data_IF_193904158177
#
_entry.id   IF_193904158177
#
_cell.length_a   1.000
_cell.length_b   1.000
_cell.length_c   1.000
_cell.angle_alpha   90.00
_cell.angle_beta   90.00
_cell.angle_gamma   90.00
#
_symmetry.space_group_name_H-M   'P 1'
#
loop_
_entity.id
_entity.type
_entity.pdbx_description
1 polymer ?
#
# COMPACT_ATOMS: atom_id res chain seq x y z
N UNK A 1 8.11 -23.21 6.10
CA UNK A 1 9.23 -22.85 5.02
C UNK A 1 9.56 -21.01 5.47
N UNK A 2 11.10 -21.06 5.09
CA UNK A 2 11.60 -20.25 5.41
C UNK A 2 12.77 -19.41 4.34
N UNK A 3 13.03 -18.31 3.91
CA UNK A 3 14.31 -18.27 2.86
C UNK A 3 15.26 -19.13 2.97
N UNK A 4 15.68 -19.27 4.61
CA UNK A 4 17.14 -20.07 5.13
C UNK A 4 16.80 -21.01 5.07
N UNK A 5 15.79 -21.90 5.09
CA UNK A 5 15.31 -23.52 4.75
C UNK A 5 15.35 -23.34 3.36
N UNK A 6 15.41 -22.85 2.56
CA UNK A 6 15.23 -22.99 1.14
C UNK A 6 16.56 -22.70 0.84
N UNK A 7 17.35 -22.01 1.12
CA UNK A 7 18.99 -22.33 0.93
C UNK A 7 19.78 -23.75 1.57
N UNK A 8 19.54 -23.76 2.74
CA UNK A 8 20.22 -24.79 3.15
C UNK A 8 19.75 -26.12 3.12
N UNK A 9 18.55 -26.84 2.30
CA UNK A 9 17.73 -27.58 1.74
C UNK A 9 18.49 -27.88 0.11
N UNK A 10 19.10 -26.58 -0.86
CA UNK A 10 19.21 -26.81 -1.71
C UNK A 10 17.72 -26.53 -3.25
N UNK A 11 16.62 -26.12 -2.25
CA UNK A 11 15.61 -25.65 -3.26
C UNK A 11 15.43 -24.54 -3.82
N UNK A 12 16.38 -23.89 -4.23
CA UNK A 12 16.14 -22.92 -4.86
C UNK A 12 16.60 -23.25 -6.72
N UNK A 13 15.75 -22.74 -7.09
CA UNK A 13 16.09 -23.15 -8.75
C UNK A 13 16.68 -21.62 -9.29
N UNK A 14 16.21 -21.06 -9.16
CA UNK A 14 16.68 -19.17 -9.16
C UNK A 14 17.08 -17.97 -8.43
N UNK A 15 17.95 -17.00 -8.28
CA UNK A 15 17.84 -16.02 -7.94
C UNK A 15 18.66 -14.82 -8.02
N UNK A 16 18.19 -13.85 -8.43
CA UNK A 16 18.85 -12.72 -8.76
C UNK A 16 18.59 -11.01 -8.10
N UNK A 17 19.24 -10.49 -8.30
CA UNK A 17 19.01 -8.99 -7.55
C UNK A 17 18.11 -8.43 -8.61
N UNK A 18 17.25 -7.55 -8.06
CA UNK A 18 16.17 -6.75 -8.93
C UNK A 18 16.56 -5.33 -8.47
N UNK A 19 15.16 -4.52 -9.19
CA UNK A 19 14.75 -3.52 -8.43
C UNK A 19 15.91 -2.94 -8.78
N UNK A 20 16.52 -2.06 -8.19
CA UNK A 20 17.04 -0.53 -8.40
C UNK A 20 18.06 -0.98 -9.56
N UNK A 21 19.19 -1.94 -8.58
CA UNK A 21 20.52 -2.05 -9.51
C UNK A 21 20.50 -2.95 -10.83
N UNK A 22 19.40 -3.90 -10.87
CA UNK A 22 19.32 -4.24 -12.22
C UNK A 22 18.84 -3.59 -13.28
N UNK A 23 17.98 -2.46 -12.89
CA UNK A 23 17.62 -1.38 -13.44
C UNK A 23 18.95 -0.53 -14.21
N UNK A 24 20.17 -0.41 -13.08
CA UNK A 24 21.13 0.49 -13.26
C UNK A 24 20.61 1.99 -13.18
N UNK A 25 19.33 1.89 -12.03
CA UNK A 25 19.01 2.97 -11.33
C UNK A 25 19.16 3.02 -9.74
N UNK A 26 19.97 2.30 -9.37
CA UNK A 26 20.85 2.74 -8.31
C UNK A 26 21.56 4.06 -7.65
N UNK A 27 21.26 4.18 -6.21
CA UNK A 27 22.03 5.66 -5.89
C UNK A 27 22.62 5.09 -4.45
N UNK A 28 23.58 6.01 -3.96
CA UNK A 28 24.24 5.76 -2.90
C UNK A 28 23.06 5.18 -1.55
N UNK A 29 21.90 5.53 -1.44
CA UNK A 29 20.39 5.39 -0.66
C UNK A 29 19.79 4.13 -1.05
N UNK A 30 20.02 3.34 -2.50
CA UNK A 30 19.44 2.23 -2.83
C UNK A 30 19.35 0.92 -1.93
N UNK A 31 18.06 0.57 -1.51
CA UNK A 31 18.14 -0.72 -0.92
C UNK A 31 18.62 -2.24 -2.30
N UNK A 32 18.70 -3.10 -1.73
CA UNK A 32 18.83 -4.47 -2.24
C UNK A 32 17.96 -5.34 -2.44
N UNK A 33 16.81 -5.21 -3.64
CA UNK A 33 15.54 -6.75 -3.46
C UNK A 33 16.21 -7.62 -4.20
N UNK A 34 16.08 -8.86 -3.91
CA UNK A 34 16.32 -9.96 -4.31
C UNK A 34 15.18 -11.01 -4.54
N UNK A 35 15.00 -11.93 -5.95
CA UNK A 35 13.91 -12.49 -5.93
C UNK A 35 14.16 -13.75 -6.19
N UNK A 36 13.68 -14.94 -6.39
CA UNK A 36 14.30 -15.75 -6.50
C UNK A 36 12.73 -16.80 -6.86
N UNK A 37 12.99 -18.17 -7.43
CA UNK A 37 12.28 -19.65 -7.64
C UNK A 37 12.69 -20.36 -6.97
N UNK A 38 11.51 -21.50 -6.17
CA UNK A 38 11.78 -22.46 -5.38
C UNK A 38 11.41 -23.55 -5.97
N UNK A 39 11.57 -24.70 -5.51
CA UNK A 39 10.21 -25.50 -5.58
C UNK A 39 10.27 -26.38 -4.30
N UNK A 40 9.06 -26.73 -3.95
CA UNK A 40 8.16 -27.42 -2.74
C UNK A 40 9.36 -28.80 -2.58
N UNK A 41 9.57 -29.48 -1.65
CA UNK A 41 9.38 -30.81 -1.69
C UNK A 41 8.32 -31.79 -1.66
N UNK A 42 8.76 -32.47 -2.49
CA UNK A 42 7.29 -33.63 -3.10
C UNK A 42 6.54 -33.99 -1.90
N UNK A 43 6.93 -34.46 -0.55
CA UNK A 43 5.91 -34.35 0.70
C UNK A 43 5.29 -33.47 0.34
N UNK A 44 5.78 -31.88 0.69
CA UNK A 44 4.78 -31.07 1.12
C UNK A 44 3.66 -30.41 -0.04
N UNK A 45 4.37 -30.99 -1.53
CA UNK A 45 3.34 -30.70 -2.74
C UNK A 45 2.40 -31.53 -2.46
N UNK A 46 2.47 -33.11 -2.45
CA UNK A 46 1.00 -33.86 -1.98
C UNK A 46 0.79 -34.28 -0.74
N UNK A 47 1.06 -33.58 0.32
CA UNK A 47 0.42 -33.35 1.07
C UNK A 47 -0.89 -32.16 1.74
N UNK A 48 -0.67 -31.61 0.56
CA UNK A 48 -1.65 -30.56 1.20
C UNK A 48 -0.85 -28.83 1.77
N UNK A 49 0.24 -28.82 1.49
CA UNK A 49 1.43 -27.85 2.46
C UNK A 49 1.50 -27.18 1.57
N UNK A 50 1.21 -26.60 0.79
CA UNK A 50 1.55 -25.64 -0.27
C UNK A 50 1.92 -24.85 -0.11
N UNK A 51 2.89 -24.09 0.02
CA UNK A 51 3.28 -22.71 -0.06
C UNK A 51 3.95 -21.96 -1.40
N UNK A 52 3.20 -21.46 -1.81
CA UNK A 52 3.16 -20.72 -3.16
C UNK A 52 3.94 -19.24 -3.07
N UNK A 53 4.50 -18.74 -1.80
CA UNK A 53 5.91 -18.13 -2.21
C UNK A 53 6.31 -17.70 -0.12
N UNK A 54 7.83 -17.33 -0.37
CA UNK A 54 8.01 -17.21 1.34
C UNK A 54 8.76 -15.42 0.52
N UNK A 55 8.91 -15.45 1.37
CA UNK A 55 9.12 -13.39 1.93
C UNK A 55 10.13 -13.08 3.36
N UNK A 56 10.89 -12.62 3.12
CA UNK A 56 11.53 -11.71 4.48
C UNK A 56 10.85 -11.43 5.24
N UNK A 57 11.06 -10.19 6.21
CA UNK A 57 10.31 -9.52 7.23
C UNK A 57 10.17 -8.43 6.33
N UNK A 58 10.87 -7.44 5.85
CA UNK A 58 10.88 -6.50 4.92
C UNK A 58 10.50 -6.53 3.36
N UNK A 59 9.96 -7.80 2.85
CA UNK A 59 9.75 -7.77 1.85
C UNK A 59 10.95 -7.75 1.08
N UNK A 60 12.30 -7.32 1.17
CA UNK A 60 12.99 -7.00 -0.28
C UNK A 60 13.42 -8.22 -0.66
N UNK A 61 13.10 -9.75 0.09
CA UNK A 61 13.51 -11.00 -0.53
C UNK A 61 12.54 -11.52 -0.32
N UNK A 62 11.96 -12.17 -1.98
CA UNK A 62 10.71 -12.99 -2.09
C UNK A 62 10.93 -13.80 -3.00
N UNK A 63 10.55 -15.49 -2.79
CA UNK A 63 10.92 -16.29 -3.71
C UNK A 63 9.36 -16.82 -3.75
N UNK A 64 9.13 -17.13 -5.46
CA UNK A 64 7.34 -18.13 -5.49
C UNK A 64 8.58 -19.69 -5.78
N UNK A 65 7.13 -19.78 -5.37
CA UNK A 65 7.25 -21.70 -5.98
C UNK A 65 6.88 -21.79 -7.35
N UNK A 66 7.63 -22.80 -7.92
CA UNK A 66 7.67 -23.03 -9.20
C UNK A 66 6.38 -23.15 -10.24
N UNK A 67 5.39 -23.30 -9.79
CA UNK A 67 3.84 -23.53 -10.32
C UNK A 67 3.57 -22.18 -9.80
N UNK A 68 3.72 -21.17 -9.02
CA UNK A 68 3.59 -19.70 -9.14
C UNK A 68 4.05 -19.26 -9.92
N UNK A 69 5.44 -19.35 -9.84
CA UNK A 69 6.17 -18.97 -10.94
C UNK A 69 5.91 -18.76 -11.80
N UNK A 70 5.45 -19.92 -12.87
CA UNK A 70 4.96 -20.15 -13.85
C UNK A 70 3.71 -19.72 -14.13
N UNK A 71 2.71 -19.97 -13.04
CA UNK A 71 0.75 -18.48 -13.07
C UNK A 71 1.36 -17.56 -13.40
N UNK A 72 2.40 -16.78 -12.56
CA UNK A 72 2.41 -15.68 -12.88
C UNK A 72 3.23 -15.26 -14.31
N UNK A 73 4.15 -15.66 -14.91
CA UNK A 73 4.98 -16.19 -16.47
C UNK A 73 3.47 -15.87 -17.14
N UNK A 74 2.45 -16.95 -17.27
CA UNK A 74 1.52 -17.14 -17.74
C UNK A 74 0.24 -16.09 -17.89
N UNK A 75 0.73 -14.89 -17.04
CA UNK A 75 -0.57 -14.56 -17.13
C UNK A 75 0.67 -12.76 -17.40
N UNK A 76 1.88 -12.73 -17.93
CA UNK A 76 2.56 -11.84 -18.19
C UNK A 76 2.86 -10.65 -17.24
N UNK A 77 2.76 -11.49 -15.67
CA UNK A 77 3.25 -10.78 -14.49
C UNK A 77 4.55 -10.04 -14.74
N UNK A 78 4.54 -8.39 -14.46
CA UNK A 78 5.65 -7.58 -15.22
C UNK A 78 6.91 -8.20 -13.68
N UNK A 79 6.91 -8.09 -12.86
CA UNK A 79 8.03 -8.78 -11.52
C UNK A 79 8.44 -10.10 -12.33
N UNK A 80 7.37 -11.08 -12.51
CA UNK A 80 8.15 -12.09 -13.29
C UNK A 80 8.76 -12.13 -14.05
N UNK A 81 8.44 -11.37 -14.94
CA UNK A 81 8.80 -11.51 -16.22
C UNK A 81 10.67 -10.64 -16.30
N UNK A 82 10.13 -9.41 -15.53
CA UNK A 82 11.38 -8.73 -14.72
C UNK A 82 12.89 -9.35 -14.15
N UNK A 83 12.10 -10.77 -13.02
CA UNK A 83 12.91 -11.60 -12.96
C UNK A 83 13.55 -12.72 -13.59
N UNK A 84 12.79 -13.28 -14.81
CA UNK A 84 13.40 -14.10 -15.32
C UNK A 84 14.05 -13.26 -16.46
N UNK A 85 14.28 -12.12 -17.25
CA UNK A 85 14.82 -11.22 -18.09
C UNK A 85 15.95 -10.17 -16.74
N UNK A 86 16.09 -11.17 -15.83
CA UNK A 86 17.30 -10.67 -15.05
C UNK A 86 18.91 -10.57 -15.93
N UNK A 87 19.51 -9.26 -15.47
CA UNK A 87 20.97 -9.50 -16.36
C UNK A 87 21.79 -10.36 -15.96
N UNK A 88 22.95 -10.58 -16.46
CA UNK A 88 23.94 -11.42 -16.15
C UNK A 88 24.72 -11.38 -15.16
N UNK A 89 25.16 -10.32 -14.79
CA UNK A 89 25.61 -9.96 -13.42
C UNK A 89 24.70 -9.19 -12.27
N UNK A 90 23.49 -9.54 -12.22
CA UNK A 90 22.72 -9.97 -10.91
C UNK A 90 21.70 -10.71 -11.18
N UNK A 91 22.33 -11.97 -11.41
CA UNK A 91 21.91 -13.65 -11.28
C UNK A 91 23.11 -14.00 -10.17
N UNK A 92 22.31 -14.53 -9.03
CA UNK A 92 23.43 -15.17 -8.12
C UNK A 92 23.46 -16.71 -8.02
N UNK A 93 22.08 -16.76 -8.51
CA UNK A 93 22.09 -18.44 -8.58
C UNK A 93 21.03 -18.77 -9.82
N UNK A 94 21.49 -20.11 -10.65
CA UNK A 94 20.37 -20.47 -11.58
C UNK A 94 20.46 -21.63 -12.28
N UNK A 95 19.26 -22.43 -11.88
CA UNK A 95 19.29 -23.52 -12.27
C UNK A 95 19.30 -23.92 -13.62
N UNK A 96 20.06 -24.88 -14.40
CA UNK A 96 19.70 -25.07 -15.81
C UNK A 96 18.35 -25.59 -16.44
N UNK A 97 17.85 -26.11 -15.15
CA UNK A 97 16.35 -26.51 -15.49
C UNK A 97 15.15 -24.97 -16.10
N UNK A 98 15.97 -24.04 -15.50
CA UNK A 98 15.20 -22.60 -15.54
C UNK A 98 15.17 -22.26 -16.97
N UNK A 99 16.34 -22.29 -17.74
CA UNK A 99 16.70 -22.40 -19.47
C UNK A 99 15.80 -22.72 -20.32
N UNK A 100 14.71 -23.31 -19.82
CA UNK A 100 13.48 -24.05 -20.18
C UNK A 100 12.68 -22.82 -20.99
N UNK A 101 12.35 -21.89 -19.44
CA UNK A 101 11.85 -20.94 -19.84
C UNK A 101 12.26 -19.47 -20.61
N UNK A 102 12.29 -19.40 -22.34
CA UNK A 102 12.76 -18.20 -22.55
C UNK A 102 11.73 -17.24 -22.75
N UNK A 103 12.67 -16.20 -22.85
CA UNK A 103 12.14 -14.58 -22.60
C UNK A 103 11.06 -14.37 -23.93
N UNK A 104 11.24 -14.44 -24.72
CA UNK A 104 10.85 -14.58 -26.08
C UNK A 104 9.26 -15.11 -26.24
N UNK A 105 9.23 -16.33 -25.72
CA UNK A 105 8.18 -17.02 -25.40
C UNK A 105 6.78 -16.35 -24.36
N UNK A 106 7.27 -15.17 -23.93
CA UNK A 106 6.48 -13.94 -22.84
C UNK A 106 6.70 -12.64 -23.55
N UNK A 107 7.24 -12.60 -24.78
CA UNK A 107 6.94 -11.45 -25.45
C UNK A 107 5.56 -11.03 -26.60
N UNK A 108 4.99 -10.88 -25.93
CA UNK A 108 3.15 -10.65 -26.69
C UNK A 108 2.32 -9.43 -26.08
N UNK A 109 1.84 -9.59 -27.08
CA UNK A 109 0.99 -8.11 -27.02
C UNK A 109 0.09 -7.67 -25.44
N UNK A 110 -0.37 -8.89 -25.03
CA UNK A 110 -1.09 -8.87 -23.21
C UNK A 110 0.16 -8.41 -22.84
N UNK A 111 1.89 -8.95 -22.73
CA UNK A 111 2.71 -8.27 -21.95
C UNK A 111 2.77 -6.71 -21.62
N UNK A 112 2.57 -6.21 -22.76
CA UNK A 112 3.15 -4.50 -23.19
C UNK A 112 1.68 -4.18 -22.44
N UNK A 113 0.73 -4.70 -22.88
CA UNK A 113 -0.75 -4.24 -21.85
C UNK A 113 -0.66 -4.41 -20.50
N UNK A 114 -0.05 -5.35 -19.63
CA UNK A 114 -0.27 -5.79 -18.39
C UNK A 114 1.07 -5.09 -17.95
N UNK A 115 1.98 -4.54 -18.55
CA UNK A 115 3.49 -3.64 -18.32
C UNK A 115 2.24 -2.13 -17.79
N UNK A 116 2.01 -2.03 -18.97
CA UNK A 116 1.21 -0.21 -19.17
C UNK A 116 -0.05 0.10 -18.61
N UNK A 117 -0.65 -1.09 -17.84
CA UNK A 117 -2.02 -1.33 -16.92
C UNK A 117 -1.75 -1.10 -15.33
N UNK A 118 -0.11 -1.83 -15.53
CA UNK A 118 0.18 -1.64 -13.76
C UNK A 118 0.88 -0.37 -13.83
N UNK A 119 0.90 0.09 -14.65
CA UNK A 119 1.79 1.17 -14.79
C UNK A 119 0.75 2.65 -14.45
N UNK A 120 -0.54 2.54 -15.18
CA UNK A 120 -1.45 3.56 -15.38
C UNK A 120 -2.03 3.81 -13.80
N UNK A 121 -1.79 1.90 -13.06
CA UNK A 121 -2.79 1.72 -11.45
C UNK A 121 -1.98 3.19 -10.54
N UNK A 122 -0.45 2.99 -10.94
CA UNK A 122 0.60 3.86 -9.88
C UNK A 122 0.36 5.40 -10.43
N UNK A 123 0.20 6.03 -11.36
CA UNK A 123 -0.16 7.07 -12.05
C UNK A 123 -1.20 7.88 -10.92
N UNK A 124 -2.44 7.25 -10.47
CA UNK A 124 -3.56 7.27 -9.63
C UNK A 124 -2.83 7.28 -8.53
N UNK A 125 -2.47 6.39 -8.03
CA UNK A 125 -1.60 6.53 -6.77
C UNK A 125 -0.51 7.26 -6.25
N UNK A 126 0.49 8.11 -7.40
CA UNK A 126 1.14 8.69 -7.20
C UNK A 126 0.99 10.11 -6.03
N UNK A 127 -0.57 10.60 -7.06
CA UNK A 127 -0.91 11.85 -6.20
C UNK A 127 -2.33 11.52 -5.55
N UNK A 128 -2.86 12.03 -4.24
CA UNK A 128 -4.41 11.56 -3.99
C UNK A 128 -4.16 12.38 -2.70
N UNK A 129 -5.32 13.18 -2.94
CA UNK A 129 -6.16 14.14 -1.84
C UNK A 129 -6.21 13.40 -0.53
N UNK A 130 -6.58 12.18 -0.17
CA UNK A 130 -6.89 11.20 1.04
C UNK A 130 -5.50 10.62 1.27
N UNK A 131 -4.00 11.11 0.61
CA UNK A 131 -3.08 10.08 1.20
C UNK A 131 -2.56 10.95 2.51
N UNK A 132 -1.80 10.25 3.59
CA UNK A 132 -2.07 10.84 5.00
C UNK A 132 -0.90 11.60 4.81
N UNK A 133 0.22 11.79 3.99
CA UNK A 133 1.13 12.47 3.84
C UNK A 133 0.86 14.09 3.45
N UNK A 134 -0.81 14.52 2.81
CA UNK A 134 -1.28 15.51 2.13
C UNK A 134 -2.48 15.51 3.22
N UNK A 135 -2.74 14.96 4.57
CA UNK A 135 -3.91 14.91 5.18
C UNK A 135 -3.07 14.99 6.99
N UNK A 136 -1.97 15.45 7.15
CA UNK A 136 -1.25 15.48 8.53
C UNK A 136 -2.31 15.90 9.58
N UNK A 137 -2.52 14.57 10.64
CA UNK A 137 -3.33 14.66 11.82
C UNK A 137 -2.12 15.43 13.28
N UNK A 138 -2.92 16.58 13.91
CA UNK A 138 -2.07 16.71 14.91
C UNK A 138 -1.47 15.99 15.70
N UNK A 139 -0.42 15.84 16.63
CA UNK A 139 0.01 15.21 17.39
C UNK A 139 -0.77 15.02 18.83
N UNK A 140 -1.50 16.36 19.03
CA UNK A 140 -2.25 16.00 20.53
C UNK A 140 -3.63 15.70 20.03
N UNK A 141 -3.95 14.37 20.69
CA UNK A 141 -5.11 13.64 20.13
C UNK A 141 -6.70 14.53 20.65
N UNK A 142 -7.24 14.56 20.08
CA UNK A 142 -9.01 15.17 20.79
C UNK A 142 -9.38 14.21 21.15
N UNK A 143 -10.01 14.74 22.54
CA UNK A 143 -10.79 14.01 23.91
C UNK A 143 -12.17 13.96 22.60
N UNK A 144 -13.32 12.87 23.56
CA UNK A 144 -14.64 13.05 23.32
C UNK A 144 -15.12 14.57 23.09
N UNK A 145 -14.77 15.09 24.33
CA UNK A 145 -15.48 16.62 24.80
C UNK A 145 -15.31 17.41 23.59
N UNK A 146 -14.08 16.76 22.31
CA UNK A 146 -14.35 17.96 20.98
C UNK A 146 -15.45 17.66 20.15
N UNK A 147 -15.98 16.36 20.59
CA UNK A 147 -17.19 15.98 19.84
C UNK A 147 -18.14 15.83 20.66
N UNK A 148 -18.53 17.23 21.34
CA UNK A 148 -19.53 17.40 22.15
C UNK A 148 -20.26 19.00 22.30
N UNK A 149 -21.61 19.17 21.59
CA UNK A 149 -21.75 20.29 21.37
C UNK A 149 -23.58 20.29 22.04
N UNK A 150 -23.50 21.72 22.76
CA UNK A 150 -24.27 22.12 23.32
C UNK A 150 -25.58 22.79 22.04
N UNK A 151 -26.96 21.94 21.88
CA UNK A 151 -27.80 22.62 21.56
C UNK A 151 -28.46 24.00 21.67
N UNK A 152 -28.22 25.40 20.98
CA UNK A 152 -28.31 26.56 21.08
C UNK A 152 -29.47 26.85 19.64
N UNK A 153 -30.58 27.00 20.04
CA UNK A 153 -31.44 28.10 18.63
C UNK A 153 -31.69 26.81 18.20
N UNK A 154 -31.40 26.90 16.59
CA UNK A 154 -31.02 26.46 15.59
C UNK A 154 -29.78 25.97 14.78
N UNK A 155 -28.98 25.75 15.81
CA UNK A 155 -27.17 25.57 16.29
C UNK A 155 -27.17 24.76 16.78
N UNK A 156 -25.73 24.55 17.08
CA UNK A 156 -25.16 23.72 18.23
C UNK A 156 -23.45 24.55 18.36
N UNK A 157 -23.23 24.95 19.38
CA UNK A 157 -22.36 25.42 19.89
C UNK A 157 -20.90 23.76 20.51
N UNK A 158 -19.83 23.99 20.53
CA UNK A 158 -18.56 23.20 21.32
C UNK A 158 -19.54 23.13 22.67
N UNK A 159 -18.91 22.18 23.20
CA UNK A 159 -19.27 22.12 24.60
C UNK A 159 -17.64 22.85 25.45
N UNK A 160 -16.66 22.71 24.82
CA UNK A 160 -15.85 23.37 25.54
C UNK A 160 -15.75 24.87 25.55
N UNK A 161 -15.99 25.49 24.30
CA UNK A 161 -16.37 26.62 24.29
C UNK A 161 -17.75 27.12 25.45
N UNK A 162 -18.46 27.01 25.25
CA UNK A 162 -19.71 26.77 26.24
C UNK A 162 -19.24 27.14 27.83
N UNK A 163 -18.61 26.01 28.11
CA UNK A 163 -17.83 25.77 29.15
C UNK A 163 -17.08 26.78 29.89
N UNK A 164 -15.96 27.21 29.22
CA UNK A 164 -15.62 28.39 28.86
C UNK A 164 -15.70 29.55 29.28
N UNK A 165 -16.88 30.06 28.42
CA UNK A 165 -17.69 30.96 28.32
C UNK A 165 -18.25 32.10 30.06
N UNK A 166 -18.32 30.27 30.18
CA UNK A 166 -19.12 29.89 32.10
C UNK A 166 -17.76 30.36 32.88
N UNK A 167 -16.59 29.76 32.76
CA UNK A 167 -15.84 29.79 33.58
C UNK A 167 -16.41 28.22 34.09
N UNK A 168 -16.96 27.24 33.83
CA UNK A 168 -17.54 26.25 34.13
C UNK A 168 -16.02 24.73 33.97
N UNK A 169 -16.39 24.26 34.58
CA UNK A 169 -15.50 22.71 34.88
C UNK A 169 -16.46 21.19 34.20
N UNK A 170 -15.64 20.77 33.21
CA UNK A 170 -16.50 19.76 33.05
C UNK A 170 -16.78 18.76 34.03
N UNK A 171 -15.87 18.69 34.90
CA UNK A 171 -15.86 17.32 36.06
C UNK A 171 -17.22 17.94 36.96
N UNK A 172 -17.79 19.01 36.96
CA UNK A 172 -18.97 19.37 37.30
C UNK A 172 -20.22 18.94 37.20
N UNK A 173 -19.95 18.94 35.80
CA UNK A 173 -21.44 18.39 35.08
C UNK A 173 -22.05 17.22 35.14
N UNK A 174 -23.17 17.30 35.58
CA UNK A 174 -24.16 16.40 35.72
C UNK A 174 -25.13 15.68 34.39
N UNK A 175 -24.98 14.98 33.62
CA UNK A 175 -25.45 14.47 32.56
C UNK A 175 -26.53 13.15 33.04
N UNK A 176 -27.95 13.16 32.51
CA UNK A 176 -28.69 12.16 32.39
C UNK A 176 -29.44 12.52 30.67
N UNK A 177 -29.22 11.08 30.47
CA UNK A 177 -29.88 10.54 29.37
C UNK A 177 -30.99 10.56 28.43
N UNK A 178 -31.16 11.06 27.69
CA UNK A 178 -32.57 11.32 26.94
C UNK A 178 -33.01 9.97 26.22
N UNK A 179 -34.13 9.52 26.65
CA UNK A 179 -34.95 8.04 26.19
C UNK A 179 -35.15 8.53 24.13
N UNK A 180 -34.80 7.40 23.66
CA UNK A 180 -35.26 7.47 22.32
C UNK A 180 -34.54 8.49 21.61
N UNK A 181 -33.62 9.60 21.97
CA UNK A 181 -32.85 10.07 21.57
C UNK A 181 -30.67 10.00 21.41
N UNK A 182 -30.70 9.40 20.56
CA UNK A 182 -29.10 8.64 20.37
C UNK A 182 -28.38 9.85 20.17
N UNK A 183 -27.60 9.55 21.30
CA UNK A 183 -25.99 10.98 21.61
C UNK A 183 -26.61 12.00 22.39
N UNK A 184 -28.16 12.19 22.73
CA UNK A 184 -28.54 13.20 23.81
C UNK A 184 -28.72 13.23 25.30
N UNK A 185 -28.52 14.23 25.86
CA UNK A 185 -27.89 14.42 27.02
C UNK A 185 -28.89 15.68 27.82
N UNK A 186 -29.40 15.64 28.96
CA UNK A 186 -29.75 17.00 29.54
C UNK A 186 -28.57 16.93 30.40
N UNK A 187 -27.98 18.18 30.39
CA UNK A 187 -26.77 18.77 30.88
C UNK A 187 -27.24 19.82 32.62
N UNK A 188 -27.04 19.63 33.44
CA UNK A 188 -27.12 20.36 34.58
C UNK A 188 -25.44 20.75 35.31
N UNK A 189 -25.34 21.84 36.02
CA UNK A 189 -24.16 21.82 36.78
C UNK A 189 -23.74 22.32 38.02
N UNK A 190 -23.39 21.49 38.80
CA UNK A 190 -22.95 21.16 39.70
C UNK A 190 -21.92 22.49 40.72
N UNK A 191 -22.54 23.86 41.10
CA UNK A 191 -21.61 25.02 41.04
C UNK A 191 -21.39 24.79 42.64
N UNK A 192 -21.86 23.76 43.65
CA UNK A 192 -21.49 23.92 44.96
C UNK A 192 -20.16 23.02 45.44
N UNK A 193 -20.12 22.16 44.19
CA UNK A 193 -19.55 20.74 43.80
C UNK A 193 -19.46 19.73 45.87
N UNK A 194 -20.90 19.78 45.47
CA UNK A 194 -21.26 18.54 46.58
C UNK A 194 -22.37 17.59 46.25
N UNK A 195 -22.91 17.72 44.65
CA UNK A 195 -23.56 16.42 44.66
C UNK A 195 -23.31 15.40 43.70
N UNK A 196 -21.40 15.65 44.09
CA UNK A 196 -20.80 14.34 43.36
C UNK A 196 -20.87 13.29 42.28
N UNK A 197 -21.22 15.20 41.20
CA UNK A 197 -21.77 14.79 39.73
C UNK A 197 -19.87 14.13 39.11
N UNK A 198 -20.31 12.96 37.93
CA UNK A 198 -19.30 12.45 37.38
C UNK A 198 -18.22 13.27 35.92
N UNK A 199 -19.24 14.83 36.25
CA UNK A 199 -18.11 15.24 34.60
C UNK A 199 -19.26 14.71 33.68
N UNK A 200 -18.89 15.27 32.25
CA UNK A 200 -19.09 15.02 31.07
C UNK A 200 -18.33 13.39 30.68
N UNK A 201 -16.84 13.85 31.22
CA UNK A 201 -16.19 12.49 30.51
C UNK A 201 -15.39 12.23 32.24
N UNK A 202 -15.46 10.70 32.49
CA UNK A 202 -14.34 10.83 33.75
C UNK A 202 -12.99 11.14 33.79
N UNK A 203 -12.88 10.68 32.78
CA UNK A 203 -11.26 10.68 32.07
C UNK A 203 -11.24 11.76 30.81
N UNK A 204 -9.80 12.04 30.18
CA UNK A 204 -9.91 12.57 28.84
C UNK A 204 -9.75 11.26 27.62
N UNK A 205 -9.32 10.15 28.26
CA UNK A 205 -9.02 9.29 27.63
C UNK A 205 -10.64 7.92 27.17
N UNK A 206 -11.49 8.94 27.96
CA UNK A 206 -12.63 8.27 28.15
C UNK A 206 -13.37 8.04 26.23
N UNK A 207 -14.04 7.05 26.60
CA UNK A 207 -14.83 6.53 24.68
C UNK A 207 -16.27 6.84 24.66
N UNK A 208 -16.81 7.22 26.47
CA UNK A 208 -18.01 7.59 26.73
C UNK A 208 -18.27 8.78 27.48
N UNK A 209 -19.45 9.05 27.54
CA UNK A 209 -20.06 10.24 28.58
C UNK A 209 -20.30 9.30 29.47
N UNK A 210 -20.16 10.61 30.72
CA UNK A 210 -21.09 9.70 32.34
C UNK A 210 -22.19 10.27 32.46
N UNK A 211 -23.01 9.04 32.95
CA UNK A 211 -24.20 10.22 33.32
C UNK A 211 -24.06 9.88 35.21
N UNK A 212 -24.37 11.17 35.53
CA UNK A 212 -25.02 11.29 36.51
C UNK A 212 -26.42 11.08 37.60
N UNK A 213 -26.79 10.96 38.73
CA UNK A 213 -27.89 10.81 39.31
C UNK A 213 -28.10 12.50 39.58
N UNK A 214 -29.35 12.33 38.93
CA UNK A 214 -29.68 14.35 39.10
C UNK A 214 -30.66 14.37 40.01
N UNK A 215 -30.93 15.08 41.44
CA UNK A 215 -31.60 14.93 41.92
C UNK A 215 -33.10 16.24 41.30
N UNK A 216 -34.04 15.60 41.92
CA UNK A 216 -35.59 16.64 41.11
C UNK A 216 -35.53 17.88 40.98
N UNK A 217 -34.64 18.98 42.34
CA UNK A 217 -34.32 20.12 42.12
C UNK A 217 -33.36 20.75 41.36
N UNK A 218 -32.84 20.19 40.69
CA UNK A 218 -31.74 21.05 40.01
C UNK A 218 -32.30 21.35 38.51
N UNK A 219 -31.53 22.52 38.51
CA UNK A 219 -32.37 23.04 37.19
C UNK A 219 -31.42 23.00 36.04
N UNK A 220 -32.02 22.57 35.05
CA UNK A 220 -31.76 21.96 33.18
C UNK A 220 -30.66 23.07 32.63
N UNK A 221 -29.07 23.16 32.73
CA UNK A 221 -28.18 24.00 32.15
C UNK A 221 -28.46 24.15 30.42
N UNK A 222 -28.73 22.73 29.79
CA UNK A 222 -28.63 22.80 28.66
C UNK A 222 -28.77 21.42 27.95
N UNK A 223 -28.93 21.08 26.76
CA UNK A 223 -28.94 20.16 25.78
C UNK A 223 -28.11 19.81 24.90
N UNK A 224 -26.84 18.55 25.95
CA UNK A 224 -26.22 18.24 25.11
C UNK A 224 -26.48 16.68 24.16
N UNK A 225 -25.57 17.46 22.19
CA UNK A 225 -25.39 16.04 21.47
C UNK A 225 -24.03 15.82 22.13
N UNK A 226 -23.80 14.29 21.86
CA UNK A 226 -22.48 13.45 21.63
C UNK A 226 -22.12 12.78 19.92
N UNK A 227 -21.70 13.20 19.48
CA UNK A 227 -21.53 13.03 18.31
C UNK A 227 -20.30 11.65 18.44
N UNK A 228 -20.57 10.30 19.46
CA UNK A 228 -20.11 9.66 18.84
C UNK A 228 -19.38 8.64 17.90
N UNK A 229 -20.30 8.51 16.49
CA UNK A 229 -19.99 8.17 15.55
C UNK A 229 -19.01 8.75 14.76
N UNK A 230 -18.80 10.50 14.98
CA UNK A 230 -17.72 11.07 14.37
C UNK A 230 -16.05 10.78 15.29
N UNK A 231 -16.45 10.60 16.97
CA UNK A 231 -15.47 10.36 17.75
C UNK A 231 -14.59 9.28 17.45
N UNK A 232 -15.42 8.04 16.63
CA UNK A 232 -15.07 6.74 16.82
C UNK A 232 -14.27 6.63 15.16
N UNK A 233 -14.88 7.42 14.41
CA UNK A 233 -14.26 7.76 12.96
C UNK A 233 -12.75 8.63 13.31
N UNK A 234 -13.03 9.42 14.09
CA UNK A 234 -11.78 10.15 14.15
C UNK A 234 -10.58 9.28 15.01
N UNK A 235 -11.03 8.30 15.69
CA UNK A 235 -10.01 7.94 17.12
C UNK A 235 -9.41 6.40 15.78
N UNK A 236 -10.22 6.03 14.57
CA UNK A 236 -9.47 5.52 13.86
C UNK A 236 -8.66 5.52 12.92
N UNK A 237 -8.94 6.80 12.40
CA UNK A 237 -7.99 7.67 11.41
C UNK A 237 -7.18 8.54 12.33
N UNK A 238 -7.01 8.66 13.16
CA UNK A 238 -5.61 8.79 14.31
C UNK A 238 -4.72 7.95 14.13
N UNK A 239 -4.94 6.64 15.08
CA UNK A 239 -4.50 5.20 14.89
C UNK A 239 -3.94 4.93 13.68
N UNK A 240 -4.92 5.09 12.89
CA UNK A 240 -3.89 4.63 11.44
C UNK A 240 -3.21 5.95 10.95
N UNK A 241 -3.03 7.02 10.89
CA UNK A 241 -2.38 7.76 10.78
C UNK A 241 -0.99 7.84 11.36
N UNK A 242 -0.97 7.42 12.34
CA UNK A 242 0.45 7.51 13.35
C UNK A 242 0.89 6.34 13.26
N UNK A 243 -0.04 5.27 13.24
CA UNK A 243 0.60 3.86 12.28
C UNK A 243 1.15 4.06 11.28
N UNK A 244 0.91 4.48 10.12
CA UNK A 244 1.17 5.05 8.91
C UNK A 244 2.51 5.84 9.74
N UNK A 245 2.77 7.05 10.28
CA UNK A 245 3.87 7.60 10.53
C UNK A 245 5.22 6.72 11.28
N UNK A 246 4.59 5.79 12.46
CA UNK A 246 5.56 5.11 12.81
C UNK A 246 6.36 3.97 11.70
N UNK A 247 5.60 3.59 11.18
CA UNK A 247 5.87 2.42 9.96
C UNK A 247 6.53 3.16 8.55
N UNK A 248 6.77 4.43 8.18
CA UNK A 248 7.02 4.80 7.19
C UNK A 248 8.21 4.49 6.17
N UNK A 249 8.67 5.12 5.07
CA UNK A 249 10.04 5.26 5.06
C UNK A 249 10.09 6.69 4.80
N UNK A 250 11.15 6.76 5.79
CA UNK A 250 11.38 8.50 5.81
C UNK A 250 11.70 9.26 5.08
N UNK A 251 13.33 8.28 4.50
CA UNK A 251 13.33 8.65 2.82
C UNK A 251 13.04 8.99 1.76
N UNK A 252 11.81 8.56 1.76
CA UNK A 252 10.97 8.57 0.78
C UNK A 252 10.12 9.61 1.03
N UNK A 253 9.71 9.92 2.36
CA UNK A 253 8.82 11.21 3.09
C UNK A 253 9.72 12.74 2.74
N UNK A 254 10.43 12.40 3.34
CA UNK A 254 11.20 13.95 2.93
C UNK A 254 11.89 14.02 1.22
N UNK A 255 11.85 13.35 0.81
CA UNK A 255 12.20 13.23 -0.04
C UNK A 255 11.05 13.51 -1.38
N UNK A 256 9.35 13.49 -1.11
CA UNK A 256 8.49 13.88 -1.67
C UNK A 256 8.80 15.51 -1.05
N UNK A 257 8.41 15.42 0.16
CA UNK A 257 8.79 17.03 1.11
C UNK A 257 9.06 18.20 0.35
N UNK A 258 10.82 17.76 -0.27
CA UNK A 258 11.83 18.18 -0.49
C UNK A 258 11.75 18.91 -1.40
N UNK A 259 11.17 18.17 -2.68
CA UNK A 259 10.77 18.74 -4.06
C UNK A 259 9.54 19.33 -4.63
N UNK A 260 8.79 19.78 -3.35
CA UNK A 260 7.73 20.77 -2.84
C UNK A 260 6.09 19.90 -3.86
N UNK A 261 6.27 18.97 -4.73
CA UNK A 261 5.56 18.77 -5.88
C UNK A 261 4.13 18.30 -5.41
N UNK A 262 3.96 17.94 -4.10
CA UNK A 262 3.33 17.38 -3.72
C UNK A 262 2.79 15.82 -4.34
N UNK A 263 3.41 14.80 -4.88
CA UNK A 263 3.61 13.86 -5.88
C UNK A 263 4.73 12.64 -5.21
N UNK A 264 4.78 11.17 -5.22
CA UNK A 264 5.24 10.29 -4.94
C UNK A 264 6.26 10.19 -6.61
N UNK A 265 7.36 11.43 -6.34
CA UNK A 265 8.94 11.23 -7.26
C UNK A 265 9.25 9.37 -7.90
N UNK A 266 9.26 8.43 -6.77
CA UNK A 266 9.82 7.64 -6.70
C UNK A 266 8.55 6.76 -7.90
N UNK A 267 7.57 6.52 -7.13
CA UNK A 267 6.47 6.21 -7.93
C UNK A 267 6.07 6.59 -9.79
N UNK A 268 6.57 8.12 -9.61
CA UNK A 268 5.97 8.36 -10.98
C UNK A 268 7.05 7.78 -12.32
N UNK A 269 8.73 8.47 -11.64
CA UNK A 269 9.74 7.79 -12.47
C UNK A 269 9.59 5.80 -12.86
N UNK A 270 8.84 5.05 -11.49
CA UNK A 270 8.38 4.13 -11.73
C UNK A 270 7.66 3.77 -12.94
N UNK A 271 6.15 4.57 -13.13
CA UNK A 271 5.22 4.70 -14.30
C UNK A 271 6.19 5.12 -15.22
N UNK A 272 6.79 6.28 -15.41
CA UNK A 272 7.28 6.50 -16.75
C UNK A 272 8.16 4.72 -17.24
N UNK A 273 9.46 4.37 -16.44
CA UNK A 273 9.95 3.40 -16.86
C UNK A 273 8.96 2.60 -17.41
N UNK A 274 8.26 1.42 -16.79
CA UNK A 274 7.04 0.92 -17.07
C UNK A 274 6.57 1.03 -18.52
N UNK A 275 5.93 2.35 -18.72
CA UNK A 275 5.60 2.61 -19.95
C UNK A 275 5.95 2.01 -21.20
N UNK A 276 7.82 2.97 -20.82
CA UNK A 276 8.66 3.01 -21.57
C UNK A 276 9.30 1.38 -22.09
N UNK A 277 9.20 0.84 -21.02
CA UNK A 277 9.05 -0.75 -21.30
C UNK A 277 8.31 -1.05 -22.05
N UNK A 278 6.98 -1.29 -21.64
CA UNK A 278 5.54 -1.45 -22.57
C UNK A 278 5.76 -1.72 -23.86
N UNK A 279 6.20 -0.42 -24.04
CA UNK A 279 6.06 0.19 -25.65
C UNK A 279 7.59 -0.50 -26.48
N UNK A 280 8.56 -0.23 -25.46
CA UNK A 280 9.23 -1.45 -26.16
C UNK A 280 9.35 -2.69 -26.47
N UNK A 281 8.80 -3.71 -25.41
CA UNK A 281 8.10 -4.85 -25.87
C UNK A 281 7.28 -5.22 -27.05
N UNK A 282 6.44 -4.10 -27.42
CA UNK A 282 5.95 -4.30 -28.82
C UNK A 282 6.85 -3.31 -30.10
N UNK A 283 7.73 -2.50 -30.00
CA UNK A 283 8.78 -2.28 -31.14
C UNK A 283 9.53 -2.46 -31.34
N UNK A 284 10.45 -3.25 -30.18
CA UNK A 284 11.41 -3.92 -30.12
C UNK A 284 11.58 -5.39 -29.69
N UNK A 285 10.53 -6.01 -29.81
CA UNK A 285 10.70 -7.26 -29.23
C UNK A 285 11.17 -7.85 -28.30
N UNK A 286 11.63 -6.85 -27.19
CA UNK A 286 12.64 -7.69 -26.25
C UNK A 286 12.11 -6.86 -24.78
N UNK A 287 12.48 -7.22 -23.75
CA UNK A 287 12.00 -6.50 -22.65
C UNK A 287 13.89 -5.98 -22.04
N UNK A 288 14.02 -5.05 -21.83
CA UNK A 288 14.84 -4.06 -21.84
C UNK A 288 15.22 -3.67 -20.65
N UNK A 289 15.38 -5.02 -19.29
CA UNK A 289 15.98 -4.35 -18.02
C UNK A 289 16.67 -3.16 -17.70
N UNK A 290 18.01 -3.28 -18.28
CA UNK A 290 19.19 -2.38 -17.64
C UNK A 290 18.75 -0.77 -18.93
N UNK A 291 18.23 -0.01 -17.83
CA UNK A 291 17.84 1.12 -18.50
C UNK A 291 18.76 2.01 -19.61
N UNK A 292 18.67 2.64 -20.41
CA UNK A 292 19.66 3.27 -21.40
C UNK A 292 19.51 4.98 -21.05
N UNK A 293 17.77 5.05 -20.39
CA UNK A 293 17.68 6.67 -20.35
C UNK A 293 17.83 7.03 -18.76
N UNK A 294 18.82 6.41 -18.16
CA UNK A 294 19.25 7.00 -16.65
C UNK A 294 18.80 8.11 -16.02
N UNK A 295 19.31 9.10 -16.67
CA UNK A 295 19.52 10.65 -16.66
C UNK A 295 18.26 11.29 -16.41
N UNK A 296 17.35 10.66 -17.42
CA UNK A 296 16.04 11.02 -17.62
C UNK A 296 15.45 10.48 -16.33
N UNK A 297 15.14 9.35 -15.98
CA UNK A 297 14.46 8.74 -14.73
C UNK A 297 14.74 8.65 -13.33
N UNK A 298 16.11 9.71 -13.66
CA UNK A 298 16.73 10.21 -12.20
C UNK A 298 15.87 11.59 -12.50
N UNK A 299 16.37 11.98 -13.24
CA UNK A 299 15.17 13.26 -13.14
C UNK A 299 14.17 13.53 -13.16
N UNK A 300 13.58 12.55 -13.26
CA UNK A 300 12.01 12.59 -12.70
C UNK A 300 11.96 12.16 -11.37
N UNK A 301 13.22 10.99 -10.63
CA UNK A 301 12.80 10.51 -9.29
C UNK A 301 13.28 11.57 -8.31
N UNK A 302 14.10 12.70 -8.66
CA UNK A 302 14.50 13.78 -8.07
C UNK A 302 13.42 15.05 -7.59
N UNK A 303 12.43 14.40 -8.76
CA UNK A 303 11.51 15.89 -8.40
C UNK A 303 11.55 16.73 -9.53
N UNK A 304 12.49 17.24 -10.28
CA UNK A 304 12.74 18.24 -11.33
C UNK A 304 11.52 17.98 -12.43
N UNK A 305 10.45 17.31 -12.40
CA UNK A 305 8.97 17.53 -13.03
C UNK A 305 8.12 17.46 -12.94
N UNK A 306 6.71 18.43 -12.65
CA UNK A 306 6.37 18.55 -12.61
C UNK A 306 4.94 17.16 -11.99
N UNK A 307 3.70 17.14 -11.35
CA UNK A 307 3.20 15.68 -11.54
C UNK A 307 2.19 15.88 -12.91
N UNK A 308 1.36 17.18 -13.49
CA UNK A 308 0.89 17.21 -14.50
C UNK A 308 1.58 16.57 -15.68
N UNK A 309 2.97 17.53 -15.94
CA UNK A 309 3.97 17.11 -16.98
C UNK A 309 4.04 15.62 -16.99
N UNK A 310 4.49 14.78 -16.14
CA UNK A 310 4.36 13.53 -16.24
C UNK A 310 2.95 12.78 -15.95
N UNK A 311 1.94 13.02 -16.00
CA UNK A 311 0.73 12.70 -16.34
C UNK A 311 0.29 12.95 -17.38
N UNK A 312 0.19 13.44 -18.00
CA UNK A 312 0.32 13.83 -19.38
C UNK A 312 1.08 12.90 -20.32
N UNK A 313 2.53 13.16 -19.92
CA UNK A 313 3.35 11.75 -20.96
C UNK A 313 2.88 10.53 -20.25
N UNK A 314 2.40 10.08 -19.32
CA UNK A 314 1.80 8.81 -19.26
C UNK A 314 0.75 8.54 -19.81
N UNK A 315 -0.21 9.25 -20.36
CA UNK A 315 -1.34 9.49 -21.21
C UNK A 315 -0.73 9.29 -22.63
N UNK A 316 -0.25 9.80 -23.09
CA UNK A 316 0.69 10.28 -24.34
C UNK A 316 1.43 8.46 -24.49
N UNK A 317 2.04 8.35 -23.35
CA UNK A 317 3.02 6.88 -23.82
C UNK A 317 1.71 5.24 -23.53
N UNK A 318 0.79 5.85 -22.75
CA UNK A 318 -0.45 4.83 -22.73
C UNK A 318 -1.14 4.21 -24.05
N UNK A 319 -1.35 5.65 -24.63
CA UNK A 319 -1.89 5.50 -26.08
C UNK A 319 -1.66 5.09 -27.51
N UNK A 320 -0.01 5.62 -27.17
CA UNK A 320 1.21 5.10 -28.59
C UNK A 320 1.26 3.14 -28.02
N UNK A 321 1.25 2.87 -26.89
CA UNK A 321 1.51 1.55 -26.52
C UNK A 321 -0.24 0.86 -27.61
N UNK A 322 -1.49 1.84 -27.13
CA UNK A 322 -2.54 0.87 -28.14
C UNK A 322 -2.65 0.54 -28.98
N UNK A 323 -2.14 1.89 -29.79
CA UNK A 323 -2.08 2.39 -30.83
C UNK A 323 -0.83 0.94 -31.76
N UNK A 324 0.25 0.94 -30.98
CA UNK A 324 0.95 -0.09 -31.54
C UNK A 324 0.65 -1.77 -31.10
N UNK A 325 -0.12 -1.74 -30.21
CA UNK A 325 -1.07 -2.85 -29.87
C UNK A 325 -1.53 -3.27 -30.92
N UNK A 326 -2.26 -2.69 -31.66
CA UNK A 326 -3.31 -2.81 -32.80
C UNK A 326 -2.69 -3.28 -34.06
N UNK A 327 -1.51 -2.77 -34.22
CA UNK A 327 -1.06 -2.85 -35.73
C UNK A 327 0.09 -4.21 -35.37
N UNK A 328 0.67 -5.03 -33.72
CA UNK A 328 1.27 -5.87 -33.72
C UNK A 328 1.15 -7.09 -34.36
N UNK A 329 2.54 -7.54 -34.84
CA UNK A 329 2.07 -9.33 -34.84
C UNK A 329 2.76 -10.71 -33.94
N UNK A 330 2.76 -9.47 -32.55
CA UNK A 330 3.07 -10.50 -31.44
C UNK A 330 2.02 -11.25 -31.17
N UNK A 331 2.07 -12.68 -30.98
CA UNK A 331 1.35 -13.21 -30.17
C UNK A 331 0.17 -12.72 -29.00
N UNK A 332 -0.64 -12.61 -29.18
CA UNK A 332 -1.52 -12.77 -27.80
C UNK A 332 -1.18 -12.50 -26.80
N UNK A 333 -1.07 -13.74 -26.13
CA UNK A 333 -0.85 -14.05 -24.63
C UNK A 333 0.45 -15.60 -24.92
N UNK A 334 1.08 -15.80 -23.77
CA UNK A 334 1.82 -16.79 -23.74
C UNK A 334 1.26 -18.30 -23.69
N UNK A 335 1.61 -18.88 -24.57
CA UNK A 335 1.47 -20.20 -24.61
C UNK A 335 0.99 -21.07 -23.52
N UNK A 336 -0.32 -21.03 -22.59
CA UNK A 336 -0.71 -21.76 -21.46
C UNK A 336 -0.12 -23.44 -21.82
N UNK A 337 -0.49 -24.33 -22.95
CA UNK A 337 -0.28 -25.42 -22.76
C UNK A 337 1.09 -25.32 -23.00
N UNK A 338 2.10 -24.71 -23.54
CA UNK A 338 3.47 -24.87 -23.44
C UNK A 338 4.35 -24.83 -22.01
N UNK A 339 3.77 -23.69 -21.68
CA UNK A 339 4.10 -23.43 -19.89
C UNK A 339 3.60 -24.56 -19.14
N UNK A 340 2.21 -25.37 -19.60
CA UNK A 340 1.96 -26.50 -18.76
C UNK A 340 3.22 -27.78 -18.93
N UNK A 341 3.51 -27.95 -19.80
CA UNK A 341 4.31 -28.52 -20.27
C UNK A 341 5.49 -28.62 -19.64
N UNK A 342 6.16 -27.38 -19.55
CA UNK A 342 7.83 -27.12 -18.84
C UNK A 342 7.24 -27.39 -17.75
N UNK A 343 6.45 -27.25 -16.81
CA UNK A 343 6.39 -27.08 -15.67
C UNK A 343 6.34 -28.54 -15.14
N UNK A 344 5.44 -29.73 -16.34
CA UNK A 344 5.85 -31.21 -15.77
C UNK A 344 6.85 -31.63 -15.89
N UNK A 345 7.18 -31.16 -17.68
CA UNK A 345 8.81 -31.74 -17.30
C UNK A 345 9.85 -31.40 -16.21
N UNK A 346 9.74 -29.70 -15.39
CA UNK A 346 10.83 -29.48 -14.58
C UNK A 346 10.38 -30.84 -13.34
N UNK A 347 9.23 -30.66 -12.85
CA UNK A 347 8.77 -31.20 -11.72
C UNK A 347 9.05 -32.78 -11.51
N UNK A 348 8.74 -33.63 -12.94
CA UNK A 348 9.51 -34.73 -13.14
C UNK A 348 11.30 -34.98 -13.09
N UNK A 349 11.86 -34.44 -13.23
CA UNK A 349 13.09 -33.98 -13.43
C UNK A 349 13.73 -34.41 -11.51
N UNK A 350 12.71 -32.87 -11.24
CA UNK A 350 13.33 -32.79 -9.71
C UNK A 350 12.69 -33.70 -8.73
N UNK A 351 11.86 -33.88 -8.85
CA UNK A 351 11.34 -35.04 -8.34
C UNK A 351 11.66 -37.03 -8.66
N UNK A 352 12.64 -36.82 -9.81
CA UNK A 352 12.43 -38.27 -10.35
C UNK A 352 11.82 -39.19 -10.52
N UNK A 353 11.04 -38.36 -10.73
CA UNK A 353 9.30 -39.71 -11.13
C UNK A 353 9.51 -39.87 -12.94
N UNK A 354 8.99 -41.08 -12.87
CA UNK A 354 8.14 -41.31 -14.63
C UNK A 354 6.59 -41.11 -14.58
N UNK A 355 6.20 -40.43 -15.50
CA UNK A 355 4.54 -40.17 -15.68
C UNK A 355 3.85 -40.91 -16.69
#
# INVERSE_FOLDING_TARGET
MTINELRKNGLILFEAVVGSRAYGLATASSDTDIRGVFYLPLEYYLGGQYIAQVANASNDEVYYELGRFVELLSKSNPNIMELLASPADCIVYKDPLVDQFKMQDFITREAAMTFAQYAMVQVRKAKGLNKKINNPMDRERKSLLDFCFIIAGHGSLSLKEWLSSRQWKQENCGLAKIEHAKGMYTLYYDQSQTLGYKGVVATLESNEVSCSSIPREETLCAYLFVNHEAYSSYCKAYNEYFSWVSARNEARFEGTMNHGQGYDAKNMMHTIRLLQQAKEILSKRELQIQRPNRVELLRIKNGACSYDELFDWSHELFEEIRELCLHSLLPVAPDQVKLRQQLVDIRTQLYHVKL
#
